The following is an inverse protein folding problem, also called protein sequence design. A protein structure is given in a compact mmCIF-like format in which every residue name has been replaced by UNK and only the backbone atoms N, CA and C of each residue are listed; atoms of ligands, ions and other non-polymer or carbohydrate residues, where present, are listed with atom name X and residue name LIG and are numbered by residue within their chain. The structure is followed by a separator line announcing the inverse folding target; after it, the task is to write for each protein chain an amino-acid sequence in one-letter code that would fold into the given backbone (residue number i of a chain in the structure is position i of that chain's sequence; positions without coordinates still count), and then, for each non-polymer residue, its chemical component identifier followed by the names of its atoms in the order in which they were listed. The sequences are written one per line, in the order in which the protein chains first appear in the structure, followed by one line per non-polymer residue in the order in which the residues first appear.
data_IF_345937452911
#
_entry.id   IF_345937452911
#
_cell.length_a   1.000
_cell.length_b   1.000
_cell.length_c   1.000
_cell.angle_alpha   90.00
_cell.angle_beta   90.00
_cell.angle_gamma   90.00
#
_symmetry.space_group_name_H-M   'P 1'
#
loop_
_entity.id
_entity.type
_entity.pdbx_description
1 polymer ?
#
# COMPACT_ATOMS: atom_id res chain seq x y z
N UNK A 1 1.57 -25.60 19.13
CA UNK A 1 2.71 -25.50 18.65
C UNK A 1 2.87 -23.55 17.97
N UNK A 2 4.19 -23.39 18.28
CA UNK A 2 4.63 -22.28 18.00
C UNK A 2 4.96 -21.60 16.23
N UNK A 3 4.44 -20.41 15.80
CA UNK A 3 4.74 -19.80 14.71
C UNK A 3 5.69 -18.60 15.29
N UNK A 4 6.60 -18.48 13.94
CA UNK A 4 7.84 -17.18 13.99
C UNK A 4 6.93 -16.17 13.02
N UNK A 5 6.82 -15.14 13.29
CA UNK A 5 6.44 -13.95 13.23
C UNK A 5 7.41 -12.45 13.11
N UNK A 6 7.36 -11.64 12.23
CA UNK A 6 7.92 -10.33 12.24
C UNK A 6 6.89 -9.43 11.79
N UNK A 7 6.91 -8.57 12.56
CA UNK A 7 5.46 -7.21 12.10
C UNK A 7 6.08 -5.91 12.23
N UNK A 8 6.08 -5.80 10.77
CA UNK A 8 6.05 -4.24 9.93
C UNK A 8 5.27 -3.19 9.64
N UNK A 9 5.30 -1.83 9.81
CA UNK A 9 4.85 -0.99 9.01
C UNK A 9 5.29 -0.60 8.05
N UNK A 10 4.34 0.51 7.22
CA UNK A 10 4.91 1.49 6.52
C UNK A 10 3.70 2.40 6.28
N UNK A 11 3.92 4.01 6.88
CA UNK A 11 3.43 4.69 6.84
C UNK A 11 1.98 4.48 7.93
N UNK A 12 2.23 3.61 8.73
CA UNK A 12 1.14 3.54 10.05
C UNK A 12 0.63 2.08 9.46
N UNK A 13 0.52 1.67 8.16
CA UNK A 13 -0.15 0.21 7.28
C UNK A 13 0.55 -0.69 8.12
N UNK A 14 0.36 -1.47 8.92
CA UNK A 14 0.86 -2.59 9.67
C UNK A 14 0.37 -4.05 9.02
N UNK A 15 1.40 -4.95 9.24
CA UNK A 15 1.89 -5.90 8.88
C UNK A 15 2.64 -6.86 9.50
N UNK A 16 2.05 -8.35 9.31
CA UNK A 16 2.65 -9.29 10.19
C UNK A 16 3.17 -10.40 9.11
N UNK A 17 4.03 -9.76 8.71
CA UNK A 17 5.17 -11.18 7.97
C UNK A 17 5.16 -12.33 8.49
N UNK A 18 5.19 -13.29 7.57
CA UNK A 18 5.50 -14.94 8.14
C UNK A 18 6.41 -15.52 6.87
N UNK A 19 7.12 -16.63 7.15
CA UNK A 19 8.20 -16.86 6.15
C UNK A 19 7.76 -18.37 5.70
N UNK A 20 6.41 -18.79 5.04
CA UNK A 20 6.51 -20.24 4.68
C UNK A 20 7.35 -21.11 3.41
N UNK A 21 8.54 -20.01 3.01
CA UNK A 21 9.33 -21.01 2.42
C UNK A 21 10.14 -21.90 3.32
N UNK A 22 10.04 -21.93 4.56
CA UNK A 22 9.93 -23.45 5.59
C UNK A 22 8.71 -24.08 5.91
N UNK A 23 8.35 -25.20 6.09
CA UNK A 23 7.41 -25.24 6.58
C UNK A 23 6.88 -24.75 8.26
N UNK A 24 5.79 -24.44 8.49
CA UNK A 24 5.92 -23.44 9.99
C UNK A 24 4.64 -23.95 10.57
N UNK A 25 3.99 -24.06 11.57
CA UNK A 25 2.39 -24.01 11.61
C UNK A 25 1.58 -24.72 11.86
N UNK A 26 2.83 -26.13 11.14
CA UNK A 26 1.98 -27.49 11.26
C UNK A 26 1.14 -27.63 9.58
N UNK A 27 0.60 -28.91 9.67
CA UNK A 27 -0.03 -29.60 8.68
C UNK A 27 -1.03 -29.03 8.12
N UNK A 28 -1.91 -28.69 8.49
CA UNK A 28 -3.17 -27.88 8.43
C UNK A 28 -3.03 -26.03 8.95
N UNK A 29 -1.69 -25.47 8.59
CA UNK A 29 -1.45 -23.85 8.42
C UNK A 29 -2.30 -23.28 7.71
N UNK A 30 -3.49 -22.48 7.98
CA UNK A 30 -4.09 -21.40 7.28
C UNK A 30 -3.74 -20.34 7.72
N UNK A 31 -2.60 -19.46 6.67
CA UNK A 31 -2.65 -17.67 6.52
C UNK A 31 -3.96 -16.85 6.72
N UNK A 32 -4.76 -17.27 6.14
CA UNK A 32 -6.04 -16.96 6.16
C UNK A 32 -7.21 -16.70 7.42
N UNK A 33 -7.01 -18.40 8.05
CA UNK A 33 -7.33 -17.85 9.43
C UNK A 33 -6.34 -17.67 10.25
N UNK A 34 -5.44 -17.74 10.18
CA UNK A 34 -4.19 -17.10 10.75
C UNK A 34 -4.74 -15.22 11.11
N UNK A 35 -5.03 -14.58 10.04
CA UNK A 35 -5.37 -12.99 9.73
C UNK A 35 -6.23 -13.03 10.62
N UNK A 36 -7.63 -14.17 10.14
CA UNK A 36 -9.08 -13.43 11.18
C UNK A 36 -8.24 -13.63 12.82
N UNK A 37 -7.10 -14.51 13.06
CA UNK A 37 -7.29 -14.75 14.54
C UNK A 37 -6.52 -13.27 14.85
N UNK A 38 -5.57 -13.68 14.52
CA UNK A 38 -4.04 -12.75 14.85
C UNK A 38 -3.99 -11.31 14.68
N UNK A 39 -4.82 -10.71 13.46
CA UNK A 39 -5.09 -9.43 12.91
C UNK A 39 -5.89 -9.04 13.95
N UNK A 40 -6.51 -9.22 15.03
CA UNK A 40 -7.29 -8.63 16.47
C UNK A 40 -6.34 -8.01 16.85
N UNK A 41 -6.44 -6.43 17.23
CA UNK A 41 -5.34 -5.75 18.36
C UNK A 41 -5.27 -5.97 19.56
N UNK A 42 -6.79 -6.73 20.26
CA UNK A 42 -6.90 -6.78 21.47
C UNK A 42 -6.82 -8.38 22.21
N UNK A 43 -7.16 -9.15 21.17
CA UNK A 43 -7.04 -11.05 21.49
C UNK A 43 -5.09 -11.02 20.69
N UNK A 44 -4.54 -10.95 19.60
CA UNK A 44 -4.03 -11.52 18.60
C UNK A 44 -2.70 -10.78 18.98
N UNK A 45 -1.93 -10.48 17.99
CA UNK A 45 -1.00 -9.87 17.50
C UNK A 45 -1.31 -8.63 17.21
N UNK A 46 -2.34 -8.37 16.60
CA UNK A 46 -2.47 -6.60 15.78
C UNK A 46 -1.90 -6.55 14.67
N UNK A 47 -2.60 -6.12 13.48
CA UNK A 47 -2.26 -5.79 12.37
C UNK A 47 -3.83 -5.75 11.34
N UNK A 48 -3.30 -4.86 10.73
CA UNK A 48 -3.89 -4.50 8.89
C UNK A 48 -4.32 -5.79 7.86
N UNK A 49 -3.31 -6.54 7.88
CA UNK A 49 -3.05 -8.00 7.31
C UNK A 49 -2.06 -8.60 7.91
N UNK A 50 -1.71 -10.02 6.97
CA UNK A 50 -0.67 -10.86 7.05
C UNK A 50 0.09 -11.00 5.39
N UNK A 51 0.99 -11.43 5.66
CA UNK A 51 2.01 -11.26 4.65
C UNK A 51 2.69 -12.74 4.90
N UNK A 52 2.43 -13.90 4.38
CA UNK A 52 2.90 -14.85 4.25
C UNK A 52 3.84 -14.99 2.74
N UNK A 53 5.02 -15.54 3.22
CA UNK A 53 6.18 -15.07 1.81
C UNK A 53 6.67 -16.70 1.24
N UNK A 54 6.55 -16.87 0.39
CA UNK A 54 6.83 -18.38 0.06
C UNK A 54 7.94 -18.37 -1.12
N UNK A 55 8.31 -19.21 -1.96
CA UNK A 55 9.05 -20.21 -3.11
C UNK A 55 8.11 -19.51 -4.02
N UNK A 56 9.13 -19.03 -4.91
CA UNK A 56 8.64 -18.71 -6.13
C UNK A 56 8.48 -19.87 -6.91
N UNK A 57 7.03 -19.48 -8.08
CA UNK A 57 6.59 -20.81 -8.43
C UNK A 57 7.22 -20.74 -10.18
N UNK A 58 8.66 -20.28 -10.14
CA UNK A 58 9.06 -20.10 -11.76
C UNK A 58 10.31 -19.58 -11.51
N UNK A 59 11.53 -19.63 -12.28
CA UNK A 59 12.78 -18.52 -12.08
C UNK A 59 12.79 -17.18 -12.64
N UNK A 60 11.96 -16.63 -12.89
CA UNK A 60 11.60 -15.14 -13.11
C UNK A 60 11.61 -14.62 -12.20
N UNK A 61 11.56 -14.94 -10.71
CA UNK A 61 11.06 -14.31 -9.14
C UNK A 61 11.89 -14.98 -8.72
N UNK A 62 11.88 -13.92 -7.81
CA UNK A 62 13.43 -14.53 -5.88
C UNK A 62 11.48 -14.86 -4.82
N UNK A 63 10.59 -14.49 -4.98
CA UNK A 63 9.93 -14.83 -4.29
C UNK A 63 8.34 -14.50 -4.50
N UNK A 64 7.59 -15.33 -4.10
CA UNK A 64 6.21 -15.26 -4.24
C UNK A 64 4.99 -14.80 -2.65
N UNK A 65 4.61 -13.64 -2.45
CA UNK A 65 3.61 -13.37 -1.67
C UNK A 65 2.48 -13.24 -2.16
N UNK A 66 1.12 -13.19 -0.54
CA UNK A 66 0.00 -12.71 -0.55
C UNK A 66 -0.33 -11.50 0.16
N UNK A 67 -1.20 -11.08 -0.04
CA UNK A 67 -1.64 -9.91 1.25
C UNK A 67 -2.90 -10.32 1.20
N UNK A 68 -3.26 -10.93 2.58
CA UNK A 68 -4.69 -11.46 3.28
C UNK A 68 -4.85 -10.09 4.38
N UNK A 69 -5.76 -9.69 4.00
CA UNK A 69 -6.69 -8.83 5.13
C UNK A 69 -6.77 -8.85 6.31
N UNK A 70 -6.82 -8.13 7.71
CA UNK A 70 -7.87 -8.97 8.71
C UNK A 70 -8.46 -9.07 8.69
N UNK A 71 -9.53 -9.58 8.09
CA UNK A 71 -10.76 -10.54 7.97
C UNK A 71 -10.56 -11.58 6.91
N UNK A 72 -9.40 -11.74 6.57
CA UNK A 72 -8.79 -12.91 5.95
C UNK A 72 -9.19 -13.15 4.28
N UNK A 73 -9.91 -12.19 3.70
CA UNK A 73 -9.87 -11.87 2.70
C UNK A 73 -8.13 -11.77 2.01
N UNK A 74 -8.39 -12.13 0.96
CA UNK A 74 -7.26 -11.68 -0.36
C UNK A 74 -7.00 -10.15 -1.07
N UNK A 75 -6.25 -9.50 -0.74
CA UNK A 75 -5.85 -8.27 -1.54
C UNK A 75 -4.93 -8.76 -2.43
N UNK A 76 -5.27 -8.03 -4.34
CA UNK A 76 -4.30 -8.47 -4.70
C UNK A 76 -2.89 -7.60 -5.20
N UNK A 77 -2.85 -6.66 -4.42
CA UNK A 77 -1.79 -5.67 -4.18
C UNK A 77 -1.66 -4.76 -3.15
N UNK A 78 -0.77 -4.63 -2.26
CA UNK A 78 -0.58 -3.29 -1.43
C UNK A 78 0.90 -2.68 -1.51
N UNK A 79 1.19 -1.32 -1.97
CA UNK A 79 2.27 -0.72 -1.88
C UNK A 79 3.05 -0.72 -0.49
N UNK A 80 2.08 -0.79 0.80
CA UNK A 80 2.95 -0.55 1.79
C UNK A 80 3.39 -2.40 2.23
N UNK A 81 2.81 -3.05 1.95
CA UNK A 81 2.77 -3.98 2.18
C UNK A 81 4.30 -5.03 0.88
N UNK A 82 4.02 -4.36 0.13
CA UNK A 82 5.54 -4.72 -0.56
C UNK A 82 6.93 -4.48 0.34
N UNK A 83 6.54 -3.15 0.09
CA UNK A 83 7.73 -2.68 1.18
C UNK A 83 7.91 -3.04 2.07
N UNK A 84 6.85 -3.22 2.87
CA UNK A 84 7.47 -3.96 4.27
C UNK A 84 8.08 -5.57 4.08
N UNK A 85 7.49 -6.42 3.48
CA UNK A 85 7.97 -7.94 3.37
C UNK A 85 8.97 -7.66 2.32
N UNK A 86 9.93 -6.56 1.32
CA UNK A 86 11.03 -6.61 0.84
C UNK A 86 12.10 -5.90 2.16
N UNK A 87 11.38 -4.75 3.16
CA UNK A 87 12.60 -5.06 4.24
C UNK A 87 12.61 -6.54 4.87
N UNK A 88 11.81 -6.94 4.89
CA UNK A 88 11.68 -8.30 5.72
C UNK A 88 12.98 -9.54 4.91
N UNK A 89 13.12 -9.35 3.39
CA UNK A 89 13.66 -9.86 2.93
C UNK A 89 15.14 -9.61 3.13
N UNK A 90 15.52 -8.34 3.45
CA UNK A 90 17.10 -7.79 3.84
C UNK A 90 17.21 -7.99 5.04
N UNK A 91 16.17 -7.38 6.20
CA UNK A 91 16.55 -7.91 7.33
C UNK A 91 17.00 -9.09 7.63
N UNK A 92 16.43 -10.47 7.16
CA UNK A 92 16.99 -11.42 7.46
C UNK A 92 17.30 -12.12 6.54
N UNK A 93 18.76 -11.14 5.98
CA UNK A 93 19.53 -11.93 4.95
C UNK A 93 19.13 -12.63 3.75
N UNK A 94 18.00 -13.10 3.23
CA UNK A 94 17.66 -13.73 2.01
C UNK A 94 17.82 -13.43 0.49
N UNK A 95 18.36 -12.17 0.57
CA UNK A 95 18.86 -11.83 -0.54
C UNK A 95 19.48 -10.61 -0.76
N UNK A 96 20.88 -10.47 -1.49
CA UNK A 96 21.43 -9.51 -1.71
C UNK A 96 21.30 -8.02 -3.26
N UNK A 97 20.69 -8.88 -3.84
CA UNK A 97 20.47 -8.14 -4.74
C UNK A 97 19.48 -6.86 -4.41
N UNK A 98 19.97 -5.47 -5.72
CA UNK A 98 19.53 -4.26 -5.17
C UNK A 98 18.05 -4.28 -5.77
N UNK A 99 17.35 -5.14 -6.66
CA UNK A 99 16.59 -5.40 -7.19
C UNK A 99 15.25 -6.88 -6.66
N UNK A 100 14.51 -7.23 -6.07
CA UNK A 100 13.36 -8.13 -5.83
C UNK A 100 12.49 -8.18 -6.64
N UNK A 101 12.04 -9.26 -7.35
CA UNK A 101 10.92 -9.25 -8.24
C UNK A 101 9.70 -10.51 -7.18
N UNK A 102 8.81 -9.80 -7.18
CA UNK A 102 7.80 -10.71 -5.60
C UNK A 102 6.29 -11.21 -7.06
N UNK A 103 6.22 -12.27 -7.03
CA UNK A 103 4.68 -12.91 -7.50
C UNK A 103 3.80 -12.11 -6.40
N UNK A 104 3.05 -11.22 -7.06
CA UNK A 104 1.58 -11.15 -6.43
C UNK A 104 0.51 -11.50 -7.19
N UNK A 105 -0.59 -11.09 -6.40
CA UNK A 105 -1.79 -11.54 -6.90
C UNK A 105 -2.23 -10.40 -8.44
N UNK A 106 -1.23 -9.71 -8.62
CA UNK A 106 -1.54 -8.64 -9.56
C UNK A 106 -0.23 -8.73 -10.58
N UNK A 107 0.20 -9.87 -10.44
CA UNK A 107 1.39 -9.93 -11.43
C UNK A 107 2.68 -9.95 -10.79
N UNK A 108 3.80 -9.99 -11.25
CA UNK A 108 5.25 -9.68 -11.26
C UNK A 108 5.52 -8.10 -10.48
N UNK A 109 5.98 -8.01 -9.49
CA UNK A 109 6.50 -6.41 -8.89
C UNK A 109 7.47 -6.48 -8.74
N UNK A 110 8.55 -5.39 -9.33
CA UNK A 110 10.02 -5.62 -8.93
C UNK A 110 9.96 -4.64 -8.29
N UNK A 111 10.64 -4.36 -6.97
CA UNK A 111 11.41 -3.80 -5.83
C UNK A 111 12.29 -3.26 -5.79
N UNK A 112 13.08 -2.11 -5.84
CA UNK A 112 14.55 -1.74 -5.61
C UNK A 112 14.59 -1.03 -4.11
N UNK A 113 15.91 -1.21 -3.59
CA UNK A 113 16.27 -0.77 -2.42
C UNK A 113 16.88 0.76 -2.91
N UNK A 114 16.48 1.47 -1.86
CA UNK A 114 17.01 3.15 -2.65
C UNK A 114 17.76 3.61 -0.83
N UNK A 115 17.88 4.65 -0.90
CA UNK A 115 18.63 5.41 0.34
C UNK A 115 17.22 5.80 1.21
N UNK A 116 16.19 6.07 0.80
CA UNK A 116 15.07 6.62 1.17
C UNK A 116 13.58 5.35 1.62
N UNK A 117 14.49 4.09 1.16
CA UNK A 117 13.79 2.59 2.00
C UNK A 117 13.67 2.38 0.35
N UNK A 118 12.70 1.65 -0.19
CA UNK A 118 11.98 1.13 -0.86
C UNK A 118 11.32 1.16 -2.04
N UNK A 119 11.72 1.62 -3.78
CA UNK A 119 11.20 2.00 -4.67
C UNK A 119 9.91 0.69 -5.19
N UNK A 120 8.77 1.22 -5.58
CA UNK A 120 7.80 0.02 -6.40
C UNK A 120 7.59 0.80 -7.66
N UNK A 121 7.88 -0.25 -8.61
CA UNK A 121 7.12 0.42 -9.79
C UNK A 121 5.28 0.03 -9.92
N UNK A 122 4.77 0.82 -10.03
CA UNK A 122 3.03 1.25 -9.74
C UNK A 122 2.32 1.12 -11.33
N UNK A 123 2.69 1.07 -12.21
CA UNK A 123 2.63 1.18 -13.25
C UNK A 123 2.41 2.27 -14.12
N UNK A 124 1.41 2.59 -15.06
CA UNK A 124 0.72 3.51 -15.42
C UNK A 124 -0.47 3.52 -15.22
N UNK A 125 -0.53 4.79 -14.30
CA UNK A 125 -1.89 5.08 -14.13
C UNK A 125 -2.81 5.86 -15.55
N UNK A 126 -3.78 5.80 -15.10
CA UNK A 126 -4.94 5.71 -16.86
C UNK A 126 -6.17 6.83 -15.81
N UNK A 127 -6.14 8.47 -16.45
CA UNK A 127 -6.90 9.38 -15.99
C UNK A 127 -8.14 9.04 -17.16
N UNK A 128 -8.96 8.51 -16.58
CA UNK A 128 -10.26 8.71 -17.68
C UNK A 128 -11.27 9.50 -17.83
N UNK A 129 -11.54 10.20 -16.59
CA UNK A 129 -12.47 11.01 -17.00
C UNK A 129 -12.54 12.39 -15.88
N UNK A 130 -14.13 12.80 -15.71
CA UNK A 130 -14.45 13.39 -14.17
C UNK A 130 -15.42 13.17 -14.28
N UNK A 131 -15.73 13.85 -12.47
CA UNK A 131 -17.32 14.00 -12.31
C UNK A 131 -17.11 15.29 -11.59
N UNK A 132 -18.70 15.40 -11.23
CA UNK A 132 -19.10 17.11 -10.39
C UNK A 132 -19.56 16.08 -9.28
N UNK A 133 -19.52 16.57 -8.13
CA UNK A 133 -20.05 16.57 -6.77
C UNK A 133 -20.05 17.75 -6.05
N UNK A 134 -21.49 18.33 -5.89
CA UNK A 134 -21.62 19.38 -5.47
C UNK A 134 -20.10 20.56 -5.47
N UNK A 135 -20.31 20.90 -6.90
CA UNK A 135 -19.25 21.69 -7.10
C UNK A 135 -18.02 21.30 -7.01
N UNK A 136 -17.57 20.53 -6.70
CA UNK A 136 -15.97 19.92 -6.87
C UNK A 136 -16.32 19.20 -8.02
N UNK A 137 -14.71 19.18 -9.04
CA UNK A 137 -14.35 18.37 -9.91
C UNK A 137 -13.56 17.65 -9.51
N UNK A 138 -14.09 16.47 -9.20
CA UNK A 138 -13.14 15.17 -8.75
C UNK A 138 -12.25 14.28 -10.52
N UNK A 139 -11.13 14.00 -10.25
CA UNK A 139 -10.71 12.75 -11.48
C UNK A 139 -10.53 11.39 -11.31
N UNK A 140 -11.50 10.85 -12.37
CA UNK A 140 -11.16 9.29 -12.20
C UNK A 140 -9.98 8.83 -13.08
N UNK A 141 -9.65 8.32 -11.73
CA UNK A 141 -8.35 7.77 -11.80
C UNK A 141 -8.07 6.09 -11.73
N UNK A 142 -7.46 5.30 -12.61
CA UNK A 142 -7.19 3.94 -12.36
C UNK A 142 -5.63 3.75 -12.27
N UNK A 143 -5.32 3.19 -10.58
CA UNK A 143 -4.30 2.56 -10.72
C UNK A 143 -3.93 1.34 -10.38
N UNK A 144 -4.94 0.34 -11.13
CA UNK A 144 -5.25 -0.89 -11.14
C UNK A 144 -6.86 -1.01 -10.09
N UNK A 145 -6.76 -0.14 -9.10
CA UNK A 145 -8.26 0.35 -8.68
C UNK A 145 -8.86 1.77 -8.67
N UNK A 146 -9.88 1.72 -8.43
CA UNK A 146 -10.77 2.94 -8.79
C UNK A 146 -10.11 4.28 -7.87
N UNK A 147 -9.93 5.51 -8.52
CA UNK A 147 -9.80 6.56 -7.40
C UNK A 147 -10.57 7.93 -8.03
N UNK A 148 -10.76 8.42 -7.35
CA UNK A 148 -11.33 10.39 -7.42
C UNK A 148 -10.41 10.74 -6.81
N UNK A 149 -9.62 12.17 -7.48
CA UNK A 149 -9.19 13.22 -6.87
C UNK A 149 -9.36 14.35 -7.02
N UNK A 150 -9.35 14.98 -5.67
CA UNK A 150 -10.10 16.19 -6.05
C UNK A 150 -8.94 17.30 -5.61
N UNK A 151 -8.31 17.94 -6.21
CA UNK A 151 -7.04 19.21 -6.41
C UNK A 151 -7.33 20.43 -5.69
N UNK A 152 -7.44 21.12 -4.84
CA UNK A 152 -8.02 22.16 -4.69
C UNK A 152 -7.86 22.51 -2.97
N UNK A 153 -8.39 23.28 -2.27
CA UNK A 153 -8.42 23.86 -1.38
C UNK A 153 -9.65 23.25 -0.62
N UNK A 154 -9.76 22.42 0.53
CA UNK A 154 -10.50 21.49 1.44
C UNK A 154 -10.22 22.01 2.84
N UNK A 155 -10.90 22.18 3.47
CA UNK A 155 -10.99 21.64 5.09
C UNK A 155 -11.61 20.28 5.76
N UNK A 156 -11.04 19.61 6.71
CA UNK A 156 -11.71 18.86 7.59
C UNK A 156 -12.86 18.68 7.68
N UNK A 157 -13.84 19.30 7.52
CA UNK A 157 -15.01 19.41 7.51
C UNK A 157 -15.50 18.89 6.14
N UNK A 158 -15.12 19.46 5.04
CA UNK A 158 -15.72 18.96 3.48
C UNK A 158 -15.61 18.00 3.37
N UNK A 159 -13.92 17.24 3.62
CA UNK A 159 -13.42 16.57 3.52
C UNK A 159 -14.53 15.18 4.32
N UNK A 160 -14.94 15.24 5.51
CA UNK A 160 -15.94 14.05 6.62
C UNK A 160 -16.81 14.10 5.83
N UNK A 161 -17.57 15.33 5.44
CA UNK A 161 -18.54 15.34 4.86
C UNK A 161 -19.27 15.13 3.52
N UNK A 162 -18.16 14.89 2.54
CA UNK A 162 -18.46 14.41 1.23
C UNK A 162 -17.29 13.26 0.67
N UNK A 163 -16.04 13.34 1.02
CA UNK A 163 -15.56 12.05 0.93
C UNK A 163 -16.28 10.55 1.12
N UNK A 164 -17.14 10.14 2.46
CA UNK A 164 -17.88 8.86 2.16
C UNK A 164 -18.81 9.22 1.69
N UNK A 165 -19.86 10.03 1.33
CA UNK A 165 -20.64 9.77 0.21
C UNK A 165 -20.28 9.60 -1.20
N UNK A 166 -18.87 10.23 -1.43
CA UNK A 166 -18.85 9.99 -3.00
C UNK A 166 -18.19 8.75 -2.89
N UNK A 167 -17.39 8.23 -2.29
CA UNK A 167 -16.61 6.67 -2.25
C UNK A 167 -17.62 5.97 -2.42
N UNK A 168 -18.82 5.95 -1.59
CA UNK A 168 -19.85 4.81 -1.80
C UNK A 168 -20.67 4.98 -3.04
N UNK A 169 -21.08 5.95 -3.35
CA UNK A 169 -21.85 6.52 -4.50
C UNK A 169 -20.97 5.94 -5.79
N UNK A 170 -20.13 6.30 -5.51
CA UNK A 170 -18.59 5.72 -7.17
C UNK A 170 -18.03 4.62 -6.66
N UNK A 171 -18.45 3.97 -6.11
CA UNK A 171 -17.29 2.40 -5.83
C UNK A 171 -16.04 2.88 -6.05
N UNK A 172 -15.61 3.96 -5.16
CA UNK A 172 -14.27 4.61 -5.26
C UNK A 172 -13.38 4.94 -4.37
N UNK A 173 -12.08 4.68 -3.77
CA UNK A 173 -11.41 5.53 -3.47
C UNK A 173 -11.31 6.90 -3.40
N UNK A 174 -11.28 7.83 -2.35
CA UNK A 174 -11.43 9.18 -2.75
C UNK A 174 -10.47 9.98 -2.01
N UNK A 175 -9.59 10.78 -2.82
CA UNK A 175 -8.64 11.88 -2.22
C UNK A 175 -8.72 13.14 -2.33
N UNK A 176 -8.61 13.99 -1.14
CA UNK A 176 -8.56 15.25 -1.30
C UNK A 176 -7.14 15.67 -0.98
N UNK A 177 -6.47 16.99 -2.18
CA UNK A 177 -5.17 16.88 -2.48
C UNK A 177 -5.04 18.25 -2.76
N UNK A 178 -3.71 18.75 -1.83
CA UNK A 178 -3.76 20.43 -2.03
C UNK A 178 -1.85 20.84 -2.37
N UNK A 179 -1.87 20.93 -3.41
CA UNK A 179 -0.69 20.93 -4.20
C UNK A 179 0.03 22.41 -2.89
N UNK A 180 0.98 21.99 -2.60
CA UNK A 180 1.69 23.03 -1.98
C UNK A 180 2.66 23.63 -2.36
N UNK A 181 3.51 23.12 -3.57
CA UNK A 181 4.92 23.56 -3.54
C UNK A 181 4.87 22.67 -5.46
N UNK A 182 6.03 22.71 -5.91
CA UNK A 182 6.50 21.70 -7.20
C UNK A 182 6.56 20.61 -6.71
N UNK A 183 7.38 20.50 -5.39
CA UNK A 183 7.39 19.00 -5.13
C UNK A 183 6.66 18.42 -4.09
N UNK A 184 5.76 19.02 -3.15
CA UNK A 184 4.96 18.60 -2.45
C UNK A 184 3.44 18.64 -2.15
N UNK A 185 2.62 17.97 -1.96
CA UNK A 185 0.88 17.77 -2.23
C UNK A 185 0.88 16.84 -0.46
N UNK A 186 0.11 17.64 -0.04
CA UNK A 186 -0.36 17.30 1.23
C UNK A 186 -2.48 16.58 0.39
N UNK A 187 -2.27 15.26 1.21
CA UNK A 187 -3.78 14.45 1.03
C UNK A 187 -4.38 13.70 2.36
N UNK A 188 -5.65 14.04 2.11
CA UNK A 188 -6.19 12.85 3.12
C UNK A 188 -6.97 12.15 2.15
N UNK A 189 -7.49 10.68 2.68
CA UNK A 189 -7.84 9.67 1.53
C UNK A 189 -9.04 8.90 2.66
N UNK A 190 -9.83 8.87 2.02
CA UNK A 190 -10.97 7.99 2.68
C UNK A 190 -11.51 6.49 1.62
N UNK A 191 -11.16 5.25 1.79
CA UNK A 191 -10.78 4.26 1.04
C UNK A 191 -11.95 3.21 1.36
N UNK A 192 -12.24 3.03 -0.09
CA UNK A 192 -13.58 2.63 -0.23
C UNK A 192 -13.64 0.96 0.43
N UNK A 193 -14.96 0.79 1.75
CA UNK A 193 -15.43 -0.66 2.75
C UNK A 193 -14.20 -0.03 3.41
N UNK A 194 -12.74 0.30 4.15
CA UNK A 194 -12.27 0.87 4.93
C UNK A 194 -12.87 1.66 5.49
N UNK A 195 -12.32 3.01 5.01
CA UNK A 195 -12.90 4.39 5.95
C UNK A 195 -11.78 5.61 5.83
N UNK A 196 -11.43 6.61 6.48
CA UNK A 196 -10.44 7.14 6.51
C UNK A 196 -9.46 6.88 7.04
N UNK A 197 -8.07 6.86 6.13
CA UNK A 197 -6.85 5.60 6.03
C UNK A 197 -5.83 7.05 6.57
N UNK A 198 -4.94 6.46 7.23
CA UNK A 198 -3.61 6.62 7.30
C UNK A 198 -2.67 7.54 6.35
N UNK A 199 -2.74 6.84 5.17
CA UNK A 199 -2.02 6.68 3.85
C UNK A 199 -2.62 5.57 2.94
N UNK A 200 -2.20 6.16 1.62
CA UNK A 200 -3.01 5.15 0.57
C UNK A 200 -2.10 5.46 -0.52
N UNK A 201 -1.31 3.87 -0.63
CA UNK A 201 -0.16 4.11 -2.00
C UNK A 201 -0.37 4.20 -3.25
N UNK A 202 -1.70 3.87 -3.70
CA UNK A 202 -2.43 3.76 -4.84
C UNK A 202 -3.28 5.04 -5.49
N UNK A 203 -3.14 5.56 -3.89
CA UNK A 203 -4.02 7.30 -3.91
C UNK A 203 -3.19 8.32 -4.06
N UNK A 204 -2.05 8.21 -3.41
CA UNK A 204 -0.75 8.88 -4.09
C UNK A 204 -0.36 8.92 -5.06
N UNK A 205 -0.33 7.48 -5.98
CA UNK A 205 -0.23 7.29 -6.92
C UNK A 205 -0.54 8.58 -8.28
N UNK A 206 -2.29 8.33 -7.91
CA UNK A 206 -3.42 8.57 -8.79
C UNK A 206 -3.65 10.49 -8.04
N UNK A 207 -3.29 11.20 -6.95
CA UNK A 207 -3.29 12.34 -6.53
C UNK A 207 -2.12 13.00 -7.73
N UNK A 208 -0.54 12.48 -7.27
CA UNK A 208 0.27 12.51 -8.20
C UNK A 208 0.39 12.90 -9.55
N UNK A 209 -0.56 11.92 -10.75
CA UNK A 209 -0.68 11.92 -11.59
C UNK A 209 -1.82 12.92 -12.01
N UNK A 210 -2.92 13.05 -11.51
CA UNK A 210 -3.80 14.31 -12.08
C UNK A 210 -2.54 15.61 -11.54
N UNK A 211 -2.36 15.90 -10.56
CA UNK A 211 -0.87 17.07 -10.25
C UNK A 211 -0.19 17.37 -11.29
N UNK A 212 0.38 16.40 -11.97
CA UNK A 212 1.06 16.00 -13.33
C UNK A 212 0.68 16.40 -14.14
N UNK A 213 -0.42 15.84 -14.75
CA UNK A 213 -0.83 16.54 -16.05
C UNK A 213 -0.99 17.44 -15.85
N UNK A 214 -1.24 18.40 -14.89
CA UNK A 214 -2.24 19.45 -14.89
C UNK A 214 -0.95 20.52 -14.76
N UNK A 215 0.37 19.93 -14.79
CA UNK A 215 1.83 20.75 -14.46
C UNK A 215 1.76 22.09 -13.09
N UNK A 216 1.69 20.85 -12.13
CA UNK A 216 1.29 21.39 -10.86
C UNK A 216 2.36 21.24 -10.10
N UNK A 217 3.08 19.79 -10.30
CA UNK A 217 4.35 19.33 -9.92
C UNK A 217 5.64 19.34 -11.13
N UNK A 218 6.63 18.85 -10.08
CA UNK A 218 7.74 18.83 -11.06
C UNK A 218 8.14 16.92 -11.39
N UNK A 219 8.14 16.25 -11.78
CA UNK A 219 8.49 15.03 -12.02
C UNK A 219 8.87 13.45 -10.97
N UNK A 220 9.07 14.60 -10.05
CA UNK A 220 9.14 13.98 -8.73
C UNK A 220 8.20 14.71 -7.57
N UNK A 221 7.25 14.11 -6.24
CA UNK A 221 7.00 15.02 -5.27
C UNK A 221 6.80 14.40 -3.95
N UNK A 222 6.87 14.56 -2.95
CA UNK A 222 6.31 13.89 -2.00
C UNK A 222 5.05 14.45 -1.72
N UNK A 223 4.25 13.12 -1.59
CA UNK A 223 2.91 12.95 -0.91
C UNK A 223 2.89 12.96 0.65
N UNK A 224 2.26 13.43 1.15
CA UNK A 224 1.97 14.04 2.76
C UNK A 224 0.87 13.53 3.12
N UNK A 225 0.47 12.61 3.78
CA UNK A 225 -0.39 11.85 4.73
C UNK A 225 -0.36 12.52 6.06
N UNK A 226 -1.55 12.00 6.84
CA UNK A 226 -1.23 11.65 8.39
C UNK A 226 -0.68 10.79 9.00
N UNK A 227 -0.51 9.61 8.24
CA UNK A 227 0.82 8.83 8.70
C UNK A 227 1.94 9.15 8.40
N UNK A 228 2.30 9.68 7.29
CA UNK A 228 3.64 10.19 6.69
C UNK A 228 4.16 10.83 5.92
N UNK A 229 4.82 10.91 4.91
CA UNK A 229 5.22 11.27 3.88
C UNK A 229 5.64 9.62 2.81
N UNK A 230 5.61 10.24 1.76
CA UNK A 230 6.08 8.68 0.44
C UNK A 230 6.09 9.61 -1.03
N UNK A 231 7.04 9.33 -1.55
CA UNK A 231 7.56 10.08 -2.63
C UNK A 231 7.00 8.97 -3.71
N UNK A 232 6.75 10.14 -4.97
CA UNK A 232 6.03 9.34 -6.10
C UNK A 232 6.84 9.90 -7.32
N UNK A 233 7.15 9.70 -8.53
CA UNK A 233 8.14 9.74 -9.11
C UNK A 233 7.54 9.73 -10.84
N UNK A 234 7.69 9.92 -11.95
CA UNK A 234 7.53 9.72 -13.25
C UNK A 234 9.08 9.54 -14.30
N UNK A 235 8.53 8.64 -14.69
CA UNK A 235 10.15 7.95 -15.45
C UNK A 235 9.62 7.13 -16.15
N UNK A 236 9.64 8.25 -17.65
CA UNK A 236 8.78 8.26 -19.04
C UNK A 236 7.71 7.98 -18.60
N UNK A 237 7.12 7.12 -19.32
CA UNK A 237 5.60 6.52 -18.83
C UNK A 237 5.05 5.81 -17.62
N UNK A 238 6.29 5.57 -16.95
CA UNK A 238 6.27 4.95 -15.58
C UNK A 238 6.14 5.70 -14.55
N UNK A 239 5.07 5.24 -12.83
CA UNK A 239 4.88 5.95 -12.48
C UNK A 239 5.93 5.26 -10.83
N UNK A 240 6.57 5.64 -10.15
CA UNK A 240 7.33 5.30 -8.95
C UNK A 240 6.91 5.61 -7.67
N UNK A 241 6.64 4.49 -6.48
CA UNK A 241 6.35 5.00 -4.95
C UNK A 241 7.64 4.39 -4.26
N UNK A 242 7.86 5.38 -3.48
CA UNK A 242 9.52 5.24 -3.15
C UNK A 242 9.37 5.81 -1.61
N UNK A 243 9.63 4.92 -0.78
CA UNK A 243 9.72 5.04 1.09
C UNK A 243 9.97 4.17 1.70
N UNK A 244 10.08 4.73 2.95
CA UNK A 244 10.82 3.59 3.97
C UNK A 244 9.52 2.62 4.92
N UNK A 245 10.10 1.34 4.92
CA UNK A 245 9.19 0.73 5.91
C UNK A 245 9.83 0.33 7.36
N UNK A 246 9.88 -0.07 7.88
CA UNK A 246 9.66 -0.51 9.57
C UNK A 246 9.55 -1.88 10.24
N UNK A 247 10.90 -2.38 10.78
CA UNK A 247 10.66 -3.49 11.44
C UNK A 247 9.77 -3.11 13.07
N UNK A 248 8.27 -3.39 13.77
CA UNK A 248 8.54 -2.97 14.74
C UNK A 248 8.75 -3.67 16.04
N UNK A 249 8.46 -5.33 15.81
CA UNK A 249 9.24 -6.47 16.42
C UNK A 249 8.72 -7.66 15.63
N UNK A 250 9.66 -8.98 16.53
CA UNK A 250 9.58 -10.25 15.98
C UNK A 250 9.35 -10.95 17.44
N UNK A 251 8.88 -12.17 16.74
CA UNK A 251 8.53 -12.78 17.98
C UNK A 251 7.91 -14.39 17.70
N UNK A 252 7.30 -15.31 18.79
CA UNK A 252 6.96 -16.52 18.77
C UNK A 252 4.96 -16.17 18.89
N UNK A 253 4.07 -16.38 18.27
CA UNK A 253 2.79 -16.78 18.66
C UNK A 253 2.70 -17.92 19.02
N UNK A 254 1.49 -18.65 20.01
CA UNK A 254 1.60 -20.06 20.58
C UNK A 254 0.17 -20.03 19.15
N UNK A 255 -0.01 -21.02 17.97
CA UNK A 255 -0.51 -21.69 17.52
C UNK A 255 -1.90 -22.69 18.48
N UNK A 256 -3.50 -21.96 18.62
CA UNK A 256 -4.24 -22.82 19.12
C UNK A 256 -5.23 -23.51 17.73
#
# INVERSE_FOLDING_TARGET
MVLWFSKYEALGNDFIVIDLRVPQGGENFSPHEFAKKYCNRNFGIGADGVIPLYKPSGQDSDFKIKIINSDGSEAEMSGNGIRCVAKYVYDMNLSDKDKIVFETGAGKREVKRTQRGFEVNMGKPQIIGKINYHNLELFKVSVGNPHLVFLGDFDYELFFNLAPKISRGENANVEFAKVKDKNSIEVMVFERGVGETLACGTGAVAVFSVARERNLVDDEAKIIFKGGSIFVSKKGEYFFLEGGANLVFSGFVKLS
#
